data_IF_189296841255
#
_entry.id   IF_189296841255
#
_cell.length_a   1.000
_cell.length_b   1.000
_cell.length_c   1.000
_cell.angle_alpha   90.00
_cell.angle_beta   90.00
_cell.angle_gamma   90.00
#
_symmetry.space_group_name_H-M   'P 1'
#
loop_
_entity.id
_entity.type
_entity.pdbx_description
1 polymer ?
#
# COMPACT_ATOMS: atom_id res chain seq x y z
N UNK A 1 28.94 4.48 5.38
CA UNK A 1 28.34 3.43 4.08
C UNK A 1 29.78 3.11 3.08
N UNK A 2 29.96 1.84 3.40
CA UNK A 2 31.11 1.28 2.28
C UNK A 2 30.79 1.70 0.98
N UNK A 3 31.72 2.16 0.52
CA UNK A 3 31.51 2.26 -1.49
C UNK A 3 31.80 0.69 -1.72
N UNK A 4 30.70 0.51 -2.98
CA UNK A 4 30.77 -1.15 -3.80
C UNK A 4 32.13 -1.28 -3.84
N UNK A 5 33.03 -0.77 -4.38
CA UNK A 5 34.32 -0.72 -4.75
C UNK A 5 35.18 -1.34 -3.10
N UNK A 6 34.68 -1.34 -2.41
CA UNK A 6 34.96 -1.26 -0.78
C UNK A 6 34.59 -2.43 -0.50
N UNK A 7 33.34 -2.48 -0.79
CA UNK A 7 32.32 -3.98 -0.42
C UNK A 7 33.34 -5.73 -1.00
N UNK A 8 33.63 -5.07 -2.70
CA UNK A 8 34.09 -5.96 -3.97
C UNK A 8 35.59 -6.40 -3.02
N UNK A 9 36.25 -5.35 -2.45
CA UNK A 9 37.84 -5.65 -2.16
C UNK A 9 37.71 -6.41 -1.21
N UNK A 10 37.15 -6.49 -0.04
CA UNK A 10 36.50 -7.07 1.04
C UNK A 10 36.03 -8.49 0.98
N UNK A 11 35.42 -8.36 -0.13
CA UNK A 11 34.75 -10.11 -0.79
C UNK A 11 35.47 -10.37 -1.41
N UNK A 12 36.75 -10.07 -2.48
CA UNK A 12 38.06 -10.51 -2.67
C UNK A 12 38.72 -11.22 -1.93
N UNK A 13 39.28 -11.78 -1.93
CA UNK A 13 39.26 -13.43 -1.79
C UNK A 13 39.26 -14.58 -0.45
N UNK A 14 38.97 -15.03 0.43
CA UNK A 14 39.63 -15.99 0.61
C UNK A 14 39.55 -17.08 -0.60
N UNK A 15 40.52 -17.63 -0.12
CA UNK A 15 41.13 -18.48 -1.49
C UNK A 15 40.31 -20.06 -1.39
N UNK A 16 39.17 -20.07 -0.25
CA UNK A 16 38.13 -20.89 -0.83
C UNK A 16 37.16 -20.75 -1.69
N UNK A 17 36.88 -19.44 -1.91
CA UNK A 17 36.16 -18.53 -2.98
C UNK A 17 36.40 -19.18 -4.07
N UNK A 18 38.36 -19.17 -4.73
CA UNK A 18 38.49 -19.53 -6.03
C UNK A 18 38.09 -20.93 -6.30
N UNK A 19 38.11 -21.41 -5.43
CA UNK A 19 37.63 -22.99 -5.15
C UNK A 19 36.09 -23.19 -5.80
N UNK A 20 34.87 -22.44 -5.56
CA UNK A 20 33.69 -22.44 -5.96
C UNK A 20 33.35 -22.53 -7.39
N UNK A 21 32.24 -23.03 -7.77
CA UNK A 21 32.13 -23.26 -9.60
C UNK A 21 31.35 -21.61 -9.70
N UNK A 22 31.20 -21.78 -10.98
CA UNK A 22 30.53 -20.52 -11.53
C UNK A 22 29.28 -19.99 -10.28
N UNK A 23 28.55 -21.29 -10.39
CA UNK A 23 27.04 -21.02 -10.02
C UNK A 23 27.27 -20.07 -8.36
N UNK A 24 27.98 -20.59 -7.69
CA UNK A 24 28.43 -20.68 -6.58
C UNK A 24 29.03 -19.12 -6.01
N UNK A 25 30.29 -18.56 -7.06
CA UNK A 25 30.79 -17.61 -7.31
C UNK A 25 29.82 -16.38 -7.56
N UNK A 26 28.88 -16.37 -8.37
CA UNK A 26 27.65 -16.19 -8.90
C UNK A 26 26.91 -15.38 -7.92
N UNK A 27 26.34 -16.44 -6.73
CA UNK A 27 25.39 -16.31 -6.17
C UNK A 27 26.31 -16.01 -4.70
N UNK A 28 27.71 -15.53 -4.29
CA UNK A 28 28.29 -15.10 -3.18
C UNK A 28 28.74 -13.61 -3.86
N UNK A 29 29.64 -13.11 -5.44
CA UNK A 29 29.60 -12.35 -5.82
C UNK A 29 28.30 -11.01 -6.37
N UNK A 30 26.90 -11.90 -5.72
CA UNK A 30 25.95 -11.15 -5.93
C UNK A 30 25.44 -9.73 -5.45
N UNK A 31 25.34 -8.59 -6.20
CA UNK A 31 24.35 -7.34 -6.46
C UNK A 31 23.67 -7.61 -6.00
N UNK A 32 22.31 -7.04 -5.27
CA UNK A 32 20.83 -7.44 -5.30
C UNK A 32 20.48 -6.14 -6.68
N UNK A 33 21.60 -5.20 -6.60
CA UNK A 33 21.25 -4.32 -8.20
C UNK A 33 21.17 -5.01 -9.34
N UNK A 34 22.29 -5.56 -9.20
CA UNK A 34 22.19 -6.71 -10.58
C UNK A 34 21.19 -7.48 -11.09
N UNK A 35 20.91 -8.18 -10.07
CA UNK A 35 19.52 -8.99 -10.19
C UNK A 35 18.46 -7.90 -10.97
N UNK A 36 17.84 -7.15 -10.32
CA UNK A 36 17.20 -6.42 -10.77
C UNK A 36 17.38 -5.51 -12.10
N UNK A 37 18.05 -5.21 -12.58
CA UNK A 37 18.65 -4.81 -13.95
C UNK A 37 18.40 -6.26 -15.40
N UNK A 38 19.19 -7.52 -14.56
CA UNK A 38 18.66 -8.62 -15.17
C UNK A 38 17.07 -8.32 -15.75
N UNK A 39 16.33 -9.03 -14.74
CA UNK A 39 14.83 -9.04 -14.69
C UNK A 39 14.24 -8.13 -15.21
N UNK A 40 14.65 -6.90 -15.14
CA UNK A 40 14.55 -5.43 -16.19
C UNK A 40 14.47 -5.49 -17.44
N UNK A 41 15.76 -6.22 -18.09
CA UNK A 41 16.04 -6.46 -19.29
C UNK A 41 15.18 -7.57 -20.01
N UNK A 42 14.61 -8.46 -19.40
CA UNK A 42 13.30 -8.93 -20.25
C UNK A 42 11.81 -8.49 -20.05
N UNK A 43 11.66 -7.27 -19.46
CA UNK A 43 10.18 -7.02 -19.29
C UNK A 43 10.13 -6.65 -20.32
N UNK A 44 8.74 -5.85 -20.97
CA UNK A 44 8.37 -5.19 -21.95
C UNK A 44 8.69 -3.88 -21.53
N UNK A 45 8.79 -2.93 -22.57
CA UNK A 45 9.29 -1.65 -22.42
C UNK A 45 8.44 -1.30 -21.55
N UNK A 46 6.82 -0.47 -21.75
CA UNK A 46 6.17 -0.14 -20.94
C UNK A 46 5.98 -0.87 -19.36
N UNK A 47 6.30 -2.05 -19.47
CA UNK A 47 6.58 -2.20 -17.85
C UNK A 47 8.29 -1.54 -17.31
N UNK A 48 9.30 -2.46 -18.24
CA UNK A 48 10.32 -1.39 -17.76
C UNK A 48 10.52 0.05 -17.43
N UNK A 49 9.80 0.86 -18.01
CA UNK A 49 9.51 2.26 -17.92
C UNK A 49 9.00 2.41 -16.84
N UNK A 50 7.41 1.66 -16.67
CA UNK A 50 6.56 2.02 -15.00
C UNK A 50 7.68 2.15 -13.78
N UNK A 51 7.96 0.73 -13.98
CA UNK A 51 9.22 -0.03 -13.12
C UNK A 51 10.37 0.84 -12.92
N UNK A 52 11.03 1.69 -14.05
CA UNK A 52 12.24 2.32 -13.51
C UNK A 52 11.44 3.95 -12.69
N UNK A 53 10.46 4.32 -13.15
CA UNK A 53 9.88 5.68 -13.05
C UNK A 53 9.48 5.51 -10.97
N UNK A 54 8.78 4.10 -11.07
CA UNK A 54 8.76 3.63 -9.60
C UNK A 54 9.68 3.39 -8.60
N UNK A 55 10.96 2.93 -9.75
CA UNK A 55 12.38 2.93 -8.58
C UNK A 55 12.83 4.74 -8.53
N UNK A 56 12.57 5.36 -9.28
CA UNK A 56 13.43 6.67 -9.15
C UNK A 56 12.59 7.52 -8.20
N UNK A 57 11.31 7.36 -8.07
CA UNK A 57 10.33 7.80 -6.90
C UNK A 57 10.99 6.92 -5.52
N UNK A 58 10.77 5.77 -5.47
CA UNK A 58 11.29 5.33 -4.19
C UNK A 58 13.04 5.82 -3.89
N UNK A 59 14.16 6.34 -4.51
CA UNK A 59 15.03 6.05 -4.16
C UNK A 59 15.03 7.57 -4.09
N UNK A 60 14.63 8.27 -4.26
CA UNK A 60 13.90 9.87 -4.08
C UNK A 60 14.11 10.43 -2.68
N UNK A 61 12.65 9.77 -2.53
CA UNK A 61 11.59 10.33 -1.65
C UNK A 61 11.92 8.91 -0.31
N UNK A 62 11.52 7.67 -0.84
CA UNK A 62 11.39 6.42 0.24
C UNK A 62 12.81 6.39 0.87
N UNK A 63 13.81 6.07 -0.12
CA UNK A 63 15.19 5.43 0.53
C UNK A 63 15.84 6.26 1.47
N UNK A 64 15.95 7.60 1.33
CA UNK A 64 16.11 8.33 2.41
C UNK A 64 16.24 8.72 3.51
N UNK A 65 14.43 8.23 3.69
CA UNK A 65 13.94 8.31 5.30
C UNK A 65 13.73 6.88 5.86
N UNK A 66 13.99 5.89 5.28
CA UNK A 66 13.63 4.18 5.61
C UNK A 66 13.98 4.38 7.18
N UNK A 67 15.22 4.50 6.95
CA UNK A 67 15.57 4.57 8.55
C UNK A 67 15.26 5.15 9.82
N UNK A 68 14.94 6.68 9.73
CA UNK A 68 14.34 7.25 10.62
C UNK A 68 12.88 6.97 11.13
N UNK A 69 12.53 6.57 9.60
CA UNK A 69 10.76 6.41 10.14
C UNK A 69 10.65 4.94 10.46
N UNK A 70 11.63 4.21 10.43
CA UNK A 70 11.53 2.57 10.86
C UNK A 70 11.78 3.16 12.82
N UNK A 71 12.55 3.55 13.11
CA UNK A 71 12.61 4.14 14.35
C UNK A 71 12.16 5.30 15.16
N UNK A 72 11.37 6.19 14.30
CA UNK A 72 10.69 7.52 15.29
C UNK A 72 9.44 7.50 14.27
N UNK A 73 8.15 8.03 14.41
CA UNK A 73 7.41 8.78 13.49
C UNK A 73 7.48 10.27 13.57
N UNK A 74 7.95 10.27 12.84
CA UNK A 74 7.97 11.47 12.03
C UNK A 74 7.21 12.14 11.42
N UNK A 75 5.89 12.87 11.36
CA UNK A 75 4.85 13.53 10.49
C UNK A 75 4.98 14.01 9.52
N UNK A 76 6.08 14.95 9.89
CA UNK A 76 6.93 15.73 8.69
C UNK A 76 7.13 14.78 7.93
N UNK A 77 7.80 14.26 7.43
CA UNK A 77 8.38 13.12 6.72
C UNK A 77 7.18 12.47 6.12
N UNK A 78 6.84 11.92 6.61
CA UNK A 78 5.79 11.12 6.05
C UNK A 78 5.08 11.92 5.42
N UNK A 79 4.27 13.32 5.89
CA UNK A 79 3.76 14.43 4.63
C UNK A 79 4.10 14.40 3.76
N UNK A 80 5.67 14.98 3.84
CA UNK A 80 6.77 14.85 2.70
C UNK A 80 6.59 14.10 1.30
N UNK A 81 6.75 12.45 1.84
CA UNK A 81 6.89 11.75 0.92
C UNK A 81 5.27 11.08 0.63
N UNK A 82 4.28 11.51 1.51
CA UNK A 82 2.47 11.17 1.26
C UNK A 82 2.17 12.41 -0.37
N UNK A 83 2.74 13.63 0.19
CA UNK A 83 2.50 14.58 -0.59
C UNK A 83 2.76 14.71 -2.14
N UNK A 84 4.63 14.27 -1.76
CA UNK A 84 5.25 13.90 -3.27
C UNK A 84 4.68 12.73 -3.85
N UNK A 85 3.60 11.33 -3.37
CA UNK A 85 3.48 10.48 -4.18
C UNK A 85 1.84 11.10 -4.85
N UNK A 86 1.29 11.91 -4.40
CA UNK A 86 0.23 12.51 -4.74
C UNK A 86 0.63 13.59 -5.68
N UNK A 87 1.09 14.21 -5.72
CA UNK A 87 2.21 15.36 -6.56
C UNK A 87 2.43 14.42 -7.98
N UNK A 88 3.53 13.41 -7.97
CA UNK A 88 3.69 12.73 -8.98
C UNK A 88 2.68 11.13 -9.30
N UNK A 89 1.64 11.34 -8.65
CA UNK A 89 0.42 10.33 -9.01
C UNK A 89 0.91 9.38 -8.75
N UNK A 90 1.30 8.76 -8.32
CA UNK A 90 1.92 7.26 -7.38
C UNK A 90 0.31 6.76 -6.90
N UNK A 91 -0.61 7.73 -6.51
CA UNK A 91 -1.90 7.02 -6.35
C UNK A 91 -2.72 6.51 -7.01
N UNK A 92 -2.64 7.66 -7.78
CA UNK A 92 -3.65 7.04 -8.64
C UNK A 92 -2.92 6.55 -10.57
N UNK A 93 -2.22 6.58 -10.84
CA UNK A 93 -1.49 5.96 -11.86
C UNK A 93 -1.98 4.54 -12.26
N UNK A 94 -2.38 3.91 -11.95
CA UNK A 94 -2.61 2.79 -12.44
C UNK A 94 -4.63 2.72 -12.71
N UNK A 95 -4.81 3.75 -12.00
CA UNK A 95 -6.64 4.06 -12.29
C UNK A 95 -6.98 4.47 -13.77
N UNK A 96 -8.04 3.69 -14.33
CA UNK A 96 -8.43 4.34 -15.96
C UNK A 96 -8.84 5.32 -15.34
N UNK A 97 -8.74 7.09 -16.57
CA UNK A 97 -9.25 8.26 -17.08
C UNK A 97 -10.67 8.08 -16.54
N UNK A 98 -11.18 9.15 -16.13
CA UNK A 98 -10.48 10.43 -15.44
C UNK A 98 -9.61 10.24 -14.42
N UNK A 99 -9.50 9.52 -13.85
CA UNK A 99 -9.40 9.79 -12.39
C UNK A 99 -7.85 9.15 -12.59
N UNK A 100 -7.25 8.30 -13.27
CA UNK A 100 -5.92 8.01 -13.49
C UNK A 100 -5.33 8.43 -14.76
N UNK A 101 -3.65 7.92 -14.91
CA UNK A 101 -3.65 7.13 -16.20
C UNK A 101 -3.21 6.35 -16.52
N UNK A 102 -3.97 5.41 -16.30
CA UNK A 102 -3.92 3.77 -16.00
C UNK A 102 -4.13 3.40 -17.80
N UNK A 103 -5.03 3.89 -18.38
CA UNK A 103 -4.95 4.09 -19.90
C UNK A 103 -4.09 3.08 -20.53
N UNK A 104 -2.77 3.34 -20.38
CA UNK A 104 -1.79 2.37 -21.22
C UNK A 104 -1.61 0.89 -20.95
N UNK A 105 -1.41 0.78 -19.31
CA UNK A 105 -1.21 0.25 -18.74
C UNK A 105 -2.56 -1.31 -19.00
N UNK A 106 -3.45 -0.55 -18.39
CA UNK A 106 -4.99 -1.64 -18.63
C UNK A 106 -5.08 -2.13 -19.97
N UNK A 107 -4.42 -1.38 -21.00
CA UNK A 107 -4.85 -1.46 -22.31
C UNK A 107 -3.73 -2.79 -23.15
N UNK A 108 -2.57 -2.73 -22.25
CA UNK A 108 -1.41 -3.65 -23.15
C UNK A 108 -1.16 -5.00 -22.09
N UNK A 109 -1.06 -4.34 -20.73
CA UNK A 109 -0.18 -5.55 -19.54
C UNK A 109 -1.37 -5.91 -18.65
N UNK A 110 -1.78 -6.92 -17.98
CA UNK A 110 -2.20 -7.00 -16.94
C UNK A 110 -1.83 -6.01 -15.61
N UNK A 111 -3.08 -5.60 -15.05
CA UNK A 111 -3.17 -4.84 -13.69
C UNK A 111 -2.06 -5.31 -12.94
N UNK A 112 -2.40 -6.44 -12.59
CA UNK A 112 -1.21 -7.03 -11.38
C UNK A 112 0.14 -7.15 -11.37
N UNK A 113 0.81 -6.70 -12.88
CA UNK A 113 1.85 -6.97 -13.19
C UNK A 113 2.47 -5.16 -13.14
N UNK A 114 1.83 -4.42 -13.46
CA UNK A 114 1.93 -2.57 -12.72
C UNK A 114 2.48 -3.09 -10.87
N UNK A 115 1.21 -3.47 -10.53
CA UNK A 115 1.13 -3.32 -8.80
C UNK A 115 2.19 -4.50 -8.22
N UNK A 116 2.29 -5.06 -9.06
CA UNK A 116 3.63 -6.22 -8.43
C UNK A 116 5.05 -5.21 -8.31
N UNK A 117 5.00 -4.84 -9.49
CA UNK A 117 6.50 -3.91 -10.02
C UNK A 117 6.61 -2.81 -8.59
N UNK A 118 5.05 -2.01 -8.57
CA UNK A 118 5.47 -0.91 -7.50
C UNK A 118 5.21 -1.16 -6.57
N UNK A 119 4.96 -2.36 -6.03
CA UNK A 119 5.09 -2.60 -4.36
C UNK A 119 6.51 -3.26 -4.25
N UNK A 120 7.41 -4.41 -5.26
CA UNK A 120 8.75 -4.36 -5.22
C UNK A 120 9.33 -3.14 -5.41
N UNK A 121 9.41 -2.24 -6.02
CA UNK A 121 10.38 -1.23 -5.92
C UNK A 121 10.58 -0.23 -4.84
N UNK A 122 9.10 0.01 -4.34
CA UNK A 122 8.98 0.73 -2.95
C UNK A 122 9.02 0.22 -1.62
N UNK A 123 8.76 -1.21 -1.72
CA UNK A 123 9.29 -2.22 -0.23
C UNK A 123 10.72 -2.11 -0.58
N UNK A 124 11.31 -2.72 -1.80
CA UNK A 124 12.92 -2.51 -1.61
C UNK A 124 13.26 -1.31 -1.20
N UNK A 125 13.30 0.11 -1.63
CA UNK A 125 13.68 1.38 -0.88
C UNK A 125 13.34 0.98 0.62
N UNK A 126 11.89 1.04 1.07
CA UNK A 126 11.61 0.64 2.93
C UNK A 126 9.99 -0.20 2.85
N UNK A 127 10.03 -1.12 3.56
CA UNK A 127 8.67 -1.80 3.31
C UNK A 127 7.94 -1.40 4.29
N UNK A 128 8.49 -0.94 5.14
CA UNK A 128 7.13 0.03 6.01
C UNK A 128 6.59 1.36 5.15
N UNK A 129 7.26 2.08 4.67
CA UNK A 129 6.67 3.07 4.01
C UNK A 129 6.00 2.84 2.64
N UNK A 130 6.81 1.54 1.84
CA UNK A 130 5.87 1.03 0.47
C UNK A 130 4.60 0.47 1.08
N UNK A 131 4.66 -0.13 1.92
CA UNK A 131 3.23 -0.79 2.82
C UNK A 131 2.19 0.66 2.99
N UNK A 132 2.65 1.77 3.86
CA UNK A 132 1.71 3.10 4.20
C UNK A 132 1.27 3.05 2.65
N UNK A 133 2.33 3.64 1.51
CA UNK A 133 1.75 4.42 0.42
C UNK A 133 0.35 3.30 -0.66
N UNK A 134 1.04 1.69 -0.45
CA UNK A 134 0.07 0.88 -1.23
C UNK A 134 -1.14 0.36 -0.32
N UNK A 135 -1.38 0.66 0.96
CA UNK A 135 -2.76 0.45 1.93
C UNK A 135 -3.68 1.65 1.28
N UNK A 136 -3.08 3.09 0.78
CA UNK A 136 -3.82 3.94 0.58
C UNK A 136 -4.54 3.57 -1.30
N UNK A 137 -3.78 2.56 -1.83
CA UNK A 137 -4.59 1.74 -3.06
C UNK A 137 -5.50 1.01 -2.52
N UNK A 138 -4.91 0.21 -1.60
CA UNK A 138 -5.86 -0.77 -1.25
C UNK A 138 -7.24 -0.42 -0.61
N UNK A 139 -7.16 0.45 -0.19
CA UNK A 139 -8.69 1.73 0.64
C UNK A 139 -9.27 2.50 -0.49
N UNK A 140 -8.85 2.47 -1.61
CA UNK A 140 -9.69 3.05 -2.52
C UNK A 140 -9.86 1.93 -3.05
N UNK A 141 -9.21 1.10 -3.68
CA UNK A 141 -10.02 -0.13 -4.89
C UNK A 141 -11.21 -0.56 -4.50
N UNK A 142 -11.92 -0.69 -3.28
CA UNK A 142 -13.28 -1.23 -3.32
C UNK A 142 -13.91 0.07 -3.97
N UNK A 143 -13.98 1.13 -3.62
CA UNK A 143 -14.50 2.31 -4.20
C UNK A 143 -14.45 2.33 -5.95
N UNK A 144 -13.32 2.10 -6.54
CA UNK A 144 -12.91 1.86 -8.08
C UNK A 144 -14.18 0.63 -8.22
N UNK A 145 -13.84 -0.42 -7.60
CA UNK A 145 -14.14 -1.70 -8.14
C UNK A 145 -15.70 -2.37 -7.95
N UNK A 146 -16.52 -1.40 -7.17
CA UNK A 146 -17.68 -1.74 -7.07
C UNK A 146 -19.04 -1.58 -8.37
N UNK A 147 -18.42 -0.59 -8.96
CA UNK A 147 -18.86 -0.44 -10.30
C UNK A 147 -19.90 1.02 -10.20
N UNK A 148 -20.28 1.33 -8.65
CA UNK A 148 -20.79 2.64 -8.30
C UNK A 148 -20.09 3.68 -8.91
N UNK A 149 -20.81 3.94 -10.09
CA UNK A 149 -19.95 5.37 -10.97
C UNK A 149 -20.82 7.04 -10.35
N UNK A 150 -21.40 6.55 -9.73
CA UNK A 150 -21.82 7.67 -8.23
C UNK A 150 -21.13 8.18 -7.18
N UNK A 151 -20.38 6.85 -6.51
CA UNK A 151 -19.67 7.30 -5.40
C UNK A 151 -18.10 7.62 -6.03
N UNK A 152 -17.66 6.90 -7.24
CA UNK A 152 -16.25 6.93 -7.50
C UNK A 152 -16.58 8.58 -8.30
N UNK A 153 -17.33 9.03 -8.89
CA UNK A 153 -17.32 10.14 -8.98
C UNK A 153 -17.34 11.13 -7.78
N UNK A 154 -18.01 10.63 -7.38
CA UNK A 154 -17.90 11.92 -5.51
C UNK A 154 -17.09 11.73 -4.74
N UNK A 155 -16.57 10.79 -4.87
CA UNK A 155 -15.12 10.61 -3.58
C UNK A 155 -13.75 10.81 -4.33
N UNK A 156 -13.77 10.05 -5.29
CA UNK A 156 -12.29 9.61 -5.91
C UNK A 156 -11.83 11.34 -6.48
N UNK A 157 -12.48 12.47 -6.92
CA UNK A 157 -11.64 13.48 -7.23
C UNK A 157 -11.31 14.07 -6.13
N UNK A 158 -11.89 14.30 -4.53
CA UNK A 158 -11.31 14.54 -3.45
C UNK A 158 -10.38 13.85 -3.00
N UNK A 159 -10.34 12.49 -3.03
CA UNK A 159 -9.39 11.58 -2.34
C UNK A 159 -7.92 11.68 -3.33
N UNK A 160 -8.21 12.05 -4.51
CA UNK A 160 -6.66 11.68 -5.43
C UNK A 160 -6.64 13.37 -5.38
N UNK A 161 -6.91 14.05 -5.09
CA UNK A 161 -6.55 15.63 -5.49
C UNK A 161 -5.32 15.72 -5.10
N UNK A 162 -4.53 16.59 -5.68
CA UNK A 162 -3.04 17.18 -5.51
C UNK A 162 -2.94 17.87 -4.10
N UNK A 163 -2.33 18.13 -3.28
CA UNK A 163 -2.48 18.38 -2.05
C UNK A 163 -1.66 19.94 -2.27
N UNK A 164 -2.64 20.90 -1.31
CA UNK A 164 -2.07 22.30 -1.45
C UNK A 164 -0.38 22.14 -1.03
N UNK A 165 0.41 23.49 -0.90
CA UNK A 165 1.28 23.50 -0.36
C UNK A 165 1.40 23.40 1.18
N UNK A 166 1.68 22.51 2.03
CA UNK A 166 2.27 21.68 3.28
C UNK A 166 0.52 21.21 3.67
N UNK A 167 -0.08 21.10 2.54
CA UNK A 167 -1.51 19.58 3.07
C UNK A 167 -0.97 18.39 3.30
N UNK A 168 -1.38 17.46 4.27
CA UNK A 168 -1.36 16.54 3.66
C UNK A 168 -2.25 15.82 2.94
N UNK A 169 -2.51 14.69 1.91
CA UNK A 169 -3.33 14.41 1.05
C UNK A 169 -4.30 13.47 1.78
N UNK A 170 -5.77 13.54 0.77
CA UNK A 170 -6.58 12.16 1.52
C UNK A 170 -6.25 11.60 0.92
N UNK A 171 -5.93 10.18 2.65
CA UNK A 171 -5.53 8.92 2.84
C UNK A 171 -6.78 8.13 2.64
N UNK A 172 -6.87 6.88 2.29
CA UNK A 172 -7.66 5.75 2.33
C UNK A 172 -7.23 4.48 2.85
N UNK A 173 -7.78 4.64 4.24
CA UNK A 173 -7.44 3.28 4.92
C UNK A 173 -8.89 2.18 4.55
N UNK A 174 -7.78 0.57 4.47
CA UNK A 174 -8.85 -0.51 4.07
C UNK A 174 -9.08 -0.94 5.98
N UNK A 175 -10.54 -1.57 6.02
CA UNK A 175 -10.53 -2.04 7.22
C UNK A 175 -11.50 -3.04 7.29
N UNK A 176 -11.07 -4.30 7.13
CA UNK A 176 -11.75 -5.58 7.27
C UNK A 176 -11.22 -5.95 8.25
N UNK A 177 -10.68 -6.19 8.91
CA UNK A 177 -9.77 -7.27 9.73
C UNK A 177 -10.40 -6.66 11.28
N UNK A 178 -10.74 -7.68 12.07
CA UNK A 178 -11.78 -7.59 13.41
C UNK A 178 -10.98 -8.45 14.74
N UNK A 179 -11.04 -8.24 15.83
CA UNK A 179 -10.50 -8.92 17.23
C UNK A 179 -10.56 -10.52 17.09
N UNK A 180 -11.43 -10.97 16.40
CA UNK A 180 -11.58 -12.24 16.30
C UNK A 180 -11.67 -13.09 14.77
N UNK A 181 -11.73 -11.96 13.89
CA UNK A 181 -11.28 -12.42 12.72
C UNK A 181 -10.80 -11.69 11.60
N UNK A 182 -10.06 -11.93 10.46
CA UNK A 182 -9.43 -11.53 9.51
C UNK A 182 -9.91 -12.13 7.88
N UNK A 183 -8.64 -12.74 7.68
CA UNK A 183 -8.71 -13.62 6.23
C UNK A 183 -9.90 -14.26 5.93
N UNK A 184 -10.12 -15.08 6.91
CA UNK A 184 -11.63 -15.67 7.22
C UNK A 184 -12.74 -15.18 6.41
N UNK A 185 -12.56 -14.20 6.57
CA UNK A 185 -14.16 -13.56 5.61
C UNK A 185 -14.04 -13.01 4.42
N UNK A 186 -12.59 -13.75 3.40
CA UNK A 186 -12.45 -13.80 2.20
C UNK A 186 -12.42 -15.11 1.01
N UNK A 187 -12.79 -16.20 2.39
CA UNK A 187 -13.17 -17.55 1.76
C UNK A 187 -15.35 -17.78 1.77
N UNK A 188 -15.59 -17.98 0.52
CA UNK A 188 -16.82 -17.86 0.02
C UNK A 188 -17.40 -19.44 1.13
N UNK A 189 -16.34 -20.12 1.80
CA UNK A 189 -16.84 -21.58 2.20
C UNK A 189 -16.97 -21.68 3.67
N UNK A 190 -15.98 -20.66 4.54
CA UNK A 190 -16.46 -20.47 5.79
C UNK A 190 -17.26 -19.52 5.94
N UNK A 191 -17.25 -19.08 4.92
CA UNK A 191 -18.18 -17.06 5.63
C UNK A 191 -19.10 -17.30 6.27
N UNK A 192 -19.95 -18.21 5.76
CA UNK A 192 -21.26 -18.69 6.80
C UNK A 192 -21.47 -19.22 8.25
N UNK A 193 -20.35 -19.71 8.50
CA UNK A 193 -19.94 -20.11 10.16
C UNK A 193 -19.29 -18.54 11.21
N UNK A 194 -18.78 -17.24 10.20
CA UNK A 194 -18.88 -16.08 10.58
C UNK A 194 -19.44 -15.18 11.62
N UNK A 195 -19.53 -14.94 12.30
CA UNK A 195 -20.30 -13.73 12.98
C UNK A 195 -19.29 -12.51 13.02
N UNK A 196 -19.69 -11.34 11.92
CA UNK A 196 -19.08 -10.34 12.19
C UNK A 196 -19.27 -9.51 13.67
N UNK A 197 -18.16 -8.83 14.11
CA UNK A 197 -18.05 -8.26 15.35
C UNK A 197 -18.79 -6.90 14.57
N UNK A 198 -18.49 -6.21 13.55
CA UNK A 198 -18.84 -5.14 13.03
C UNK A 198 -19.97 -4.91 12.22
N UNK A 199 -21.15 -4.13 12.88
CA UNK A 199 -22.53 -4.27 12.41
C UNK A 199 -22.49 -2.89 11.70
N UNK A 200 -23.61 -2.64 10.76
CA UNK A 200 -24.13 -1.11 10.22
C UNK A 200 -25.73 -1.85 10.37
N UNK A 201 -26.38 -0.98 11.24
CA UNK A 201 -28.03 -0.77 11.05
C UNK A 201 -27.85 0.71 10.02
N UNK A 202 -29.28 0.30 9.85
CA UNK A 202 -30.36 1.14 8.77
C UNK A 202 -31.42 2.29 10.23
N UNK A 203 -30.68 3.65 9.64
CA UNK A 203 -31.65 5.12 10.37
C UNK A 203 -32.09 5.66 9.46
N UNK A 204 -32.85 6.52 10.15
CA UNK A 204 -33.13 7.40 9.55
C UNK A 204 -32.01 8.48 8.79
N UNK A 205 -31.84 8.86 8.03
CA UNK A 205 -31.04 9.44 6.98
C UNK A 205 -29.65 8.63 6.83
N UNK A 206 -29.50 7.67 6.98
CA UNK A 206 -28.27 6.64 6.74
C UNK A 206 -27.74 5.41 7.70
N UNK A 207 -26.85 5.11 7.79
CA UNK A 207 -26.61 3.69 8.60
C UNK A 207 -25.28 4.25 9.60
N UNK A 208 -26.05 3.34 10.94
CA UNK A 208 -25.31 3.36 12.04
C UNK A 208 -24.30 2.31 12.28
N UNK A 209 -22.86 2.40 11.86
CA UNK A 209 -21.87 1.60 12.52
C UNK A 209 -21.63 1.38 13.54
N UNK A 210 -21.45 -0.40 14.29
CA UNK A 210 -20.80 -0.09 15.48
C UNK A 210 -19.89 -1.35 14.97
N UNK A 211 -18.42 -0.79 15.77
CA UNK A 211 -17.84 -2.29 15.59
C UNK A 211 -16.59 -2.06 16.41
N UNK A 212 -15.69 -3.09 15.75
CA UNK A 212 -14.06 -2.58 16.50
C UNK A 212 -13.44 -3.80 14.87
N UNK A 213 -12.20 -2.41 14.47
CA UNK A 213 -11.47 -3.05 13.42
C UNK A 213 -10.09 -2.82 13.88
N UNK A 214 -9.12 -4.01 13.61
CA UNK A 214 -7.88 -4.04 14.22
C UNK A 214 -6.66 -3.75 13.08
N UNK A 215 -5.36 -3.54 13.14
CA UNK A 215 -4.43 -4.17 12.31
C UNK A 215 -4.61 -3.32 10.87
N UNK A 216 -5.12 -2.00 10.96
CA UNK A 216 -5.85 -0.88 9.80
C UNK A 216 -4.46 -0.22 9.58
N UNK A 217 -3.68 -0.80 8.58
CA UNK A 217 -2.80 0.17 7.42
C UNK A 217 -2.89 1.12 7.58
N UNK A 218 -2.15 2.89 7.80
CA UNK A 218 -2.76 3.67 8.12
C UNK A 218 -4.01 4.44 8.29
N UNK A 219 -4.58 3.30 10.06
CA UNK A 219 -5.42 4.15 10.11
C UNK A 219 -5.70 5.62 10.54
N UNK A 220 -4.73 5.67 11.54
CA UNK A 220 -4.22 6.92 12.34
C UNK A 220 -3.75 7.75 11.09
N UNK A 221 -3.71 8.01 10.04
CA UNK A 221 -3.49 8.79 9.04
C UNK A 221 -4.29 9.18 8.58
N UNK A 222 -5.58 8.03 7.95
CA UNK A 222 -6.51 8.24 6.58
C UNK A 222 -7.56 9.18 7.13
N UNK A 223 -7.96 9.83 6.08
CA UNK A 223 -9.21 10.91 6.11
C UNK A 223 -10.60 10.01 5.84
N UNK A 224 -10.16 8.91 5.08
CA UNK A 224 -11.27 7.90 5.01
C UNK A 224 -11.33 6.71 4.89
N UNK A 225 -11.91 5.69 5.34
CA UNK A 225 -11.78 4.08 6.15
C UNK A 225 -12.91 3.74 5.42
N UNK A 226 -12.34 2.80 4.28
CA UNK A 226 -13.20 1.70 3.57
C UNK A 226 -13.45 0.73 4.83
N UNK A 227 -14.67 0.96 5.35
CA UNK A 227 -14.87 -0.01 6.40
C UNK A 227 -15.68 -1.28 5.62
N UNK A 228 -15.65 -2.59 6.63
CA UNK A 228 -16.16 -3.85 6.04
C UNK A 228 -17.19 -4.10 7.55
N UNK A 229 -18.68 -3.90 7.02
CA UNK A 229 -19.86 -4.03 8.26
C UNK A 229 -20.88 -5.16 7.55
N UNK A 230 -21.25 -6.47 8.48
CA UNK A 230 -22.67 -6.90 7.94
C UNK A 230 -23.90 -6.44 8.37
N UNK A 231 -24.94 -6.18 7.57
CA UNK A 231 -26.16 -5.70 7.99
C UNK A 231 -27.12 -6.34 9.49
N UNK A 232 -27.66 -5.50 9.94
CA UNK A 232 -28.04 -6.09 11.14
C UNK A 232 -29.30 -7.73 10.86
N UNK A 233 -28.52 -8.32 11.88
CA UNK A 233 -29.56 -9.69 11.60
C UNK A 233 -29.40 -10.55 10.45
N UNK A 234 -28.69 -9.85 9.09
CA UNK A 234 -28.48 -10.55 7.75
C UNK A 234 -27.00 -11.31 7.72
N UNK A 235 -26.00 -11.60 8.18
CA UNK A 235 -24.53 -12.47 9.02
C UNK A 235 -24.04 -11.45 7.69
N UNK A 236 -22.86 -12.49 7.27
CA UNK A 236 -21.63 -12.39 6.72
C UNK A 236 -22.19 -12.14 4.63
N UNK A 237 -23.13 -12.63 4.75
CA UNK A 237 -24.17 -12.33 3.08
C UNK A 237 -24.20 -11.18 2.11
N UNK A 238 -24.24 -10.51 3.64
CA UNK A 238 -24.61 -8.91 3.81
C UNK A 238 -23.38 -7.65 3.96
N UNK A 239 -22.49 -8.70 4.12
CA UNK A 239 -21.17 -7.92 3.74
C UNK A 239 -21.25 -6.62 2.75
N UNK A 240 -20.91 -5.77 3.89
CA UNK A 240 -21.21 -4.36 2.85
C UNK A 240 -19.55 -3.21 2.58
N UNK A 241 -19.20 -2.55 1.98
CA UNK A 241 -18.47 -1.57 2.19
C UNK A 241 -19.26 -0.26 2.38
N UNK A 242 -18.64 0.56 3.71
CA UNK A 242 -18.71 2.00 3.94
C UNK A 242 -17.88 2.72 4.00
N UNK A 243 -17.89 3.75 3.36
CA UNK A 243 -17.09 4.73 3.26
C UNK A 243 -17.09 5.81 4.08
N UNK A 244 -16.18 5.60 5.58
CA UNK A 244 -16.46 6.32 6.36
C UNK A 244 -15.19 7.52 6.86
N UNK A 245 -15.67 8.71 7.08
CA UNK A 245 -14.60 10.27 7.25
C UNK A 245 -14.56 10.24 8.60
N UNK A 246 -12.80 10.47 8.99
CA UNK A 246 -12.67 10.62 10.26
C UNK A 246 -13.10 11.39 11.06
N UNK A 247 -14.07 12.23 10.61
CA UNK A 247 -14.77 13.08 11.28
C UNK A 247 -16.57 12.85 11.73
N UNK A 248 -16.44 12.09 11.30
CA UNK A 248 -17.53 11.31 11.89
C UNK A 248 -18.09 11.06 13.55
N UNK A 249 -19.16 11.58 14.00
CA UNK A 249 -19.45 11.18 15.17
C UNK A 249 -18.94 10.01 15.53
N UNK A 250 -18.86 9.63 16.80
CA UNK A 250 -18.62 8.30 17.34
C UNK A 250 -17.40 7.84 16.40
N UNK A 251 -16.34 7.74 15.18
CA UNK A 251 -15.76 7.64 14.96
C UNK A 251 -14.10 8.23 16.12
N UNK A 252 -13.44 6.75 15.86
CA UNK A 252 -11.81 6.96 16.67
C UNK A 252 -10.85 6.27 16.48
N UNK A 253 -9.48 6.72 16.66
CA UNK A 253 -8.59 5.72 16.73
C UNK A 253 -8.00 5.18 18.37
N UNK A 254 -7.75 4.26 18.24
CA UNK A 254 -7.49 3.78 19.14
C UNK A 254 -6.00 4.00 20.36
N UNK A 255 -5.03 2.97 19.48
CA UNK A 255 -3.80 2.89 19.46
C UNK A 255 -2.95 2.79 18.22
N UNK A 256 -1.40 2.89 17.74
CA UNK A 256 -1.07 2.51 17.19
C UNK A 256 0.25 1.33 17.57
N UNK A 257 -0.19 -0.25 16.67
CA UNK A 257 0.54 -1.33 17.51
C UNK A 257 2.33 -1.23 17.01
N UNK A 258 2.56 -1.60 18.46
CA UNK A 258 4.11 -1.55 18.31
C UNK A 258 4.83 -3.38 17.33
N UNK A 259 4.98 -2.76 15.83
CA UNK A 259 5.71 -3.73 14.98
C UNK A 259 6.41 -4.35 15.52
N UNK A 260 7.39 -5.88 15.00
CA UNK A 260 8.75 -6.26 14.81
C UNK A 260 9.27 -5.45 13.58
N UNK A 261 8.41 -5.26 12.56
CA UNK A 261 9.00 -4.89 11.24
C UNK A 261 7.83 -4.01 10.56
N UNK A 262 8.42 -3.04 9.38
CA UNK A 262 7.49 -2.08 8.67
C UNK A 262 6.56 -1.05 9.55
N UNK A 263 7.98 -0.65 10.56
CA UNK A 263 7.66 -0.27 11.47
C UNK A 263 7.33 1.63 11.22
N UNK A 264 7.57 2.00 10.18
CA UNK A 264 7.19 3.19 9.28
C UNK A 264 5.43 2.77 8.85
N UNK A 265 5.00 2.17 8.44
CA UNK A 265 3.72 2.15 8.69
C UNK A 265 3.24 2.04 9.81
N UNK A 266 2.07 2.99 10.15
CA UNK A 266 0.85 2.37 10.95
C UNK A 266 0.09 1.47 11.04
N UNK A 267 -0.41 1.16 12.47
CA UNK A 267 -1.52 0.16 11.91
C UNK A 267 -2.13 -0.60 13.38
#
# INVERSE_FOLDING_TARGET
PMTPTERRARLEPHAAMRRLDVVARTLVSYESESIWDMDTATLPAALAAYRTRIRDFAAKYVRPHSRTLDHEKDPALLSEIFSAAAVENIFADLLPPPFGNGRFAVAVHPMPLFYSLKAEELCAACGGIGLALLAHGLGTAPIVLSGDVAAASRFLPEILRKPATGEFPAIVAYAITEPAAGSDVEESHGASLYHPGTIARRVTGGWLLNGRKVFISGGDIASYISVFAALENEGMESWTLFLVRRGFAGFSVARNEKKMGQRASSA
#
